data_IF_898674989979
#
_entry.id   IF_898674989979
#
_cell.length_a   1.000
_cell.length_b   1.000
_cell.length_c   1.000
_cell.angle_alpha   90.00
_cell.angle_beta   90.00
_cell.angle_gamma   90.00
#
_symmetry.space_group_name_H-M   'P 1'
#
loop_
_entity.id
_entity.type
_entity.pdbx_description
1 polymer ?
#
# COMPACT_ATOMS: atom_id res chain seq x y z
N UNK A 1 12.72 -22.26 29.49
CA UNK A 1 11.68 -22.44 29.51
C UNK A 1 11.00 -22.24 28.00
N UNK A 2 10.54 -23.11 26.98
CA UNK A 2 10.29 -23.10 25.62
C UNK A 2 9.17 -22.16 25.43
N UNK A 3 8.96 -21.27 24.94
CA UNK A 3 7.75 -20.69 24.64
C UNK A 3 6.77 -21.28 24.03
N UNK A 4 5.58 -21.51 24.77
CA UNK A 4 4.51 -22.67 24.02
C UNK A 4 3.68 -21.51 23.89
N UNK A 5 3.49 -21.00 22.98
CA UNK A 5 2.35 -19.94 22.78
C UNK A 5 2.10 -20.33 20.74
N UNK A 6 1.08 -19.18 20.02
CA UNK A 6 1.06 -19.64 18.57
C UNK A 6 1.78 -18.64 18.03
N UNK A 7 2.36 -17.82 18.66
CA UNK A 7 3.93 -17.14 18.27
C UNK A 7 5.23 -17.61 18.54
N UNK A 8 5.20 -18.52 18.72
CA UNK A 8 6.99 -19.64 18.46
C UNK A 8 7.00 -20.17 17.41
N UNK A 9 8.16 -19.77 16.28
CA UNK A 9 8.47 -20.88 15.25
C UNK A 9 8.99 -22.19 15.71
N UNK A 10 8.14 -22.88 16.92
CA UNK A 10 8.28 -24.50 16.85
C UNK A 10 7.33 -25.03 16.14
N UNK A 11 8.78 -25.80 15.57
CA UNK A 11 7.94 -27.29 14.53
C UNK A 11 8.25 -28.72 15.44
N UNK A 12 6.85 -28.58 16.18
CA UNK A 12 6.80 -29.60 16.85
C UNK A 12 5.95 -31.05 15.64
N UNK A 13 7.04 -32.07 15.04
CA UNK A 13 5.78 -33.25 14.06
C UNK A 13 4.39 -33.20 14.61
N UNK A 14 4.13 -33.44 15.87
CA UNK A 14 2.92 -33.60 16.38
C UNK A 14 2.27 -32.41 16.02
N UNK A 15 2.91 -31.32 15.53
CA UNK A 15 1.79 -30.20 15.35
C UNK A 15 1.97 -29.60 13.86
N UNK A 16 2.61 -30.55 12.92
CA UNK A 16 2.54 -30.62 11.28
C UNK A 16 1.46 -30.64 10.38
N UNK A 17 0.42 -31.27 10.99
CA UNK A 17 -1.05 -31.11 10.38
C UNK A 17 -2.01 -29.93 10.31
N UNK A 18 -1.70 -28.95 11.58
CA UNK A 18 -2.16 -27.65 11.69
C UNK A 18 -1.27 -26.77 11.45
N UNK A 19 0.10 -26.74 11.11
CA UNK A 19 1.08 -25.88 10.41
C UNK A 19 0.57 -26.02 9.10
N UNK A 20 0.78 -26.96 8.39
CA UNK A 20 0.38 -27.11 6.80
C UNK A 20 -1.17 -26.62 6.76
N UNK A 21 -2.17 -26.97 7.53
CA UNK A 21 -3.58 -26.41 7.09
C UNK A 21 -3.49 -25.19 7.66
N UNK A 22 -3.35 -24.35 7.97
CA UNK A 22 -2.49 -22.99 8.55
C UNK A 22 -1.46 -22.15 7.30
N UNK A 23 -0.62 -22.59 6.84
CA UNK A 23 0.06 -22.32 5.74
C UNK A 23 0.02 -22.20 4.53
N UNK A 24 -1.53 -22.77 3.93
CA UNK A 24 -1.78 -22.91 2.92
C UNK A 24 -2.62 -21.46 2.20
N UNK A 25 -3.77 -21.11 3.37
CA UNK A 25 -4.18 -19.79 3.22
C UNK A 25 -2.94 -18.58 3.33
N UNK A 26 -1.71 -18.86 4.23
CA UNK A 26 -0.83 -17.84 4.12
C UNK A 26 0.28 -17.77 2.84
N UNK A 27 0.14 -18.76 2.08
CA UNK A 27 0.78 -19.09 0.71
C UNK A 27 0.13 -18.65 -0.37
N UNK A 28 -1.41 -18.44 -0.23
CA UNK A 28 -2.22 -17.91 -1.10
C UNK A 28 -2.41 -16.48 -0.94
N UNK A 29 -2.28 -15.97 0.54
CA UNK A 29 -2.69 -14.76 0.50
C UNK A 29 -1.18 -14.09 0.01
N UNK A 30 0.18 -14.71 0.10
CA UNK A 30 1.45 -13.43 0.20
C UNK A 30 1.64 -14.17 -1.67
N UNK A 31 1.31 -15.15 -2.26
CA UNK A 31 1.55 -15.02 -3.48
C UNK A 31 0.34 -13.87 -4.36
N UNK A 32 -0.90 -13.71 -3.77
CA UNK A 32 -1.88 -12.96 -4.48
C UNK A 32 -1.26 -11.28 -3.87
N UNK A 33 -0.37 -11.79 -2.98
CA UNK A 33 0.10 -10.06 -2.72
C UNK A 33 1.29 -9.58 -3.46
N UNK A 34 1.55 -10.47 -3.63
CA UNK A 34 3.04 -9.79 -5.42
C UNK A 34 1.99 -9.79 -6.34
N UNK A 35 1.11 -10.58 -6.79
CA UNK A 35 0.68 -10.93 -8.29
C UNK A 35 -0.54 -9.44 -8.28
N UNK A 36 -1.62 -9.25 -7.45
CA UNK A 36 -2.80 -8.45 -7.74
C UNK A 36 -2.00 -7.10 -8.10
N UNK A 37 -1.45 -6.55 -7.01
CA UNK A 37 -1.09 -5.24 -7.15
C UNK A 37 0.23 -4.78 -8.27
N UNK A 38 0.86 -6.06 -9.35
CA UNK A 38 1.38 -6.15 -10.32
C UNK A 38 0.47 -5.40 -11.34
N UNK A 39 -0.71 -6.04 -11.50
CA UNK A 39 -1.68 -5.35 -12.56
C UNK A 39 -3.20 -5.38 -12.57
N UNK A 40 -3.48 -4.85 -10.82
CA UNK A 40 -4.80 -4.39 -10.57
C UNK A 40 -4.48 -2.93 -9.73
N UNK A 41 -5.05 -1.87 -9.70
CA UNK A 41 -5.35 -1.29 -8.46
C UNK A 41 -6.24 -1.17 -7.68
N UNK A 42 -6.47 -0.64 -6.40
CA UNK A 42 -7.76 0.26 -6.07
C UNK A 42 -8.25 1.26 -6.40
N UNK A 43 -9.35 1.70 -6.99
CA UNK A 43 -10.00 2.80 -7.13
C UNK A 43 -10.81 2.89 -5.96
N UNK A 44 -11.23 4.57 -5.52
CA UNK A 44 -11.65 5.05 -4.40
C UNK A 44 -12.80 6.23 -4.95
N UNK A 45 -14.12 5.97 -4.05
CA UNK A 45 -15.04 6.98 -4.48
C UNK A 45 -15.48 7.78 -3.49
N UNK A 46 -16.19 8.39 -3.05
CA UNK A 46 -17.09 9.12 -2.25
C UNK A 46 -17.82 7.89 -2.30
N UNK A 47 -19.14 7.69 -0.89
CA UNK A 47 -20.17 6.70 -1.00
C UNK A 47 -21.19 7.32 -2.00
N UNK A 48 -21.28 6.71 -2.93
CA UNK A 48 -22.89 6.63 -4.43
C UNK A 48 -22.39 6.95 -5.09
N UNK A 49 -20.65 7.22 -5.20
CA UNK A 49 -20.16 8.09 -6.78
C UNK A 49 -19.07 6.62 -7.67
N UNK A 50 -20.00 5.91 -7.01
CA UNK A 50 -19.13 4.44 -8.02
C UNK A 50 -19.60 4.23 -9.05
N UNK A 51 -19.20 3.71 -10.53
CA UNK A 51 -19.63 3.82 -12.22
C UNK A 51 -20.74 2.28 -11.74
N UNK A 52 -21.74 2.59 -12.42
CA UNK A 52 -23.14 1.39 -12.27
C UNK A 52 -22.45 0.51 -12.69
N UNK A 53 -21.27 -0.12 -13.23
CA UNK A 53 -20.82 -1.01 -13.93
C UNK A 53 -19.92 -2.21 -12.49
N UNK A 54 -19.49 -1.48 -11.68
CA UNK A 54 -18.74 -2.48 -10.81
C UNK A 54 -19.50 -3.56 -10.20
N UNK A 55 -18.80 -4.67 -10.59
CA UNK A 55 -19.13 -5.84 -9.61
C UNK A 55 -19.23 -5.84 -7.93
N UNK A 56 -20.59 -6.15 -7.33
CA UNK A 56 -20.74 -6.47 -6.12
C UNK A 56 -19.10 -7.47 -5.53
N UNK A 57 -18.60 -8.17 -6.39
CA UNK A 57 -17.56 -8.89 -5.38
C UNK A 57 -16.48 -8.63 -6.05
N UNK A 58 -16.09 -7.37 -6.57
CA UNK A 58 -15.18 -6.04 -6.63
C UNK A 58 -15.00 -4.96 -6.00
N UNK A 59 -15.75 -4.67 -4.73
CA UNK A 59 -16.04 -3.54 -4.54
C UNK A 59 -16.12 -3.80 -2.88
N UNK A 60 -15.93 -2.88 -1.40
CA UNK A 60 -15.90 -2.75 -0.53
C UNK A 60 -16.12 -1.61 0.25
N UNK A 61 -17.44 -1.49 1.01
CA UNK A 61 -18.15 -0.33 1.02
C UNK A 61 -16.98 -0.19 2.50
N UNK A 62 -16.55 1.21 2.78
CA UNK A 62 -16.07 2.01 3.83
C UNK A 62 -17.16 2.84 4.08
N UNK A 63 -16.58 3.29 5.45
CA UNK A 63 -17.33 3.98 6.34
C UNK A 63 -18.12 5.91 5.84
N UNK A 64 -17.21 5.97 4.36
CA UNK A 64 -17.35 7.31 3.80
C UNK A 64 -16.86 7.51 2.84
N UNK A 65 -16.48 5.89 1.63
CA UNK A 65 -15.88 5.48 0.96
C UNK A 65 -16.05 4.80 0.50
N UNK A 66 -16.37 4.09 -1.10
CA UNK A 66 -16.63 2.68 -1.64
C UNK A 66 -15.01 2.51 -2.71
N UNK A 67 -14.55 1.41 -2.35
CA UNK A 67 -13.32 0.97 -2.84
C UNK A 67 -13.16 0.15 -4.03
N UNK A 68 -13.04 -0.08 -4.56
CA UNK A 68 -12.89 -1.19 -5.78
C UNK A 68 -11.89 -1.47 -6.32
N UNK A 69 -11.50 -3.02 -7.18
CA UNK A 69 -10.48 -3.24 -7.85
C UNK A 69 -10.21 -3.02 -9.04
N UNK A 70 -9.54 -2.51 -10.34
CA UNK A 70 -9.95 -2.25 -11.64
C UNK A 70 -8.34 -2.62 -12.16
N UNK A 71 -8.33 -3.26 -13.33
CA UNK A 71 -7.38 -3.32 -14.30
C UNK A 71 -6.17 -2.15 -14.22
N UNK A 72 -5.26 -1.53 -13.75
CA UNK A 72 -4.25 -1.04 -14.12
C UNK A 72 -4.69 0.08 -15.61
N UNK A 73 -4.68 -0.58 -16.96
CA UNK A 73 -4.45 -0.58 -17.59
C UNK A 73 -5.89 -0.43 -18.38
N UNK A 74 -6.76 -1.31 -17.84
CA UNK A 74 -8.13 -0.95 -18.65
C UNK A 74 -9.23 -0.69 -17.64
N UNK A 75 -9.81 0.32 -17.41
CA UNK A 75 -10.51 0.44 -16.36
C UNK A 75 -11.96 -0.29 -16.36
N UNK A 76 -12.70 -0.71 -16.00
CA UNK A 76 -13.71 -1.80 -16.04
C UNK A 76 -13.42 -3.15 -16.00
N UNK A 77 -12.30 -3.46 -16.69
CA UNK A 77 -11.48 -5.10 -16.05
C UNK A 77 -11.17 -5.23 -14.74
N UNK A 78 -12.00 -6.38 -14.09
CA UNK A 78 -12.04 -6.54 -12.70
C UNK A 78 -10.97 -8.26 -12.43
N UNK A 79 -10.71 -8.61 -11.38
CA UNK A 79 -10.16 -10.13 -11.23
C UNK A 79 -11.40 -10.74 -10.96
N UNK A 80 -11.11 -11.99 -11.34
CA UNK A 80 -12.41 -13.18 -11.31
C UNK A 80 -12.64 -12.66 -9.90
N UNK A 81 -14.05 -13.33 -9.54
CA UNK A 81 -14.82 -13.27 -8.56
C UNK A 81 -14.17 -14.29 -7.91
N UNK A 82 -13.91 -15.65 -8.33
CA UNK A 82 -12.93 -17.01 -7.79
C UNK A 82 -12.32 -16.47 -7.18
N UNK A 83 -11.48 -15.44 -7.59
CA UNK A 83 -9.92 -14.63 -6.97
C UNK A 83 -9.74 -14.53 -5.88
N UNK A 84 -10.93 -13.81 -5.38
CA UNK A 84 -11.37 -12.69 -4.84
C UNK A 84 -11.93 -13.49 -3.59
N UNK A 85 -12.86 -14.09 -3.79
CA UNK A 85 -13.37 -15.30 -3.05
C UNK A 85 -13.08 -16.03 -2.42
N UNK A 86 -11.24 -16.69 -2.92
CA UNK A 86 -10.75 -17.28 -2.78
C UNK A 86 -9.47 -16.64 -1.38
N UNK A 87 -9.43 -15.30 -1.33
CA UNK A 87 -8.63 -14.65 -0.60
C UNK A 87 -9.77 -14.07 0.71
N UNK A 88 -10.88 -13.95 0.18
CA UNK A 88 -11.62 -14.36 1.57
C UNK A 88 -11.99 -15.36 2.16
N UNK A 89 -12.00 -15.98 1.59
CA UNK A 89 -12.15 -17.91 2.11
C UNK A 89 -10.72 -18.15 2.79
N UNK A 90 -9.74 -17.32 2.39
CA UNK A 90 -8.31 -17.85 3.45
C UNK A 90 -7.83 -16.55 4.19
N UNK A 91 -9.26 -16.24 4.58
CA UNK A 91 -8.56 -15.23 6.02
C UNK A 91 -8.72 -13.47 5.56
N UNK A 92 -8.24 -13.21 4.38
CA UNK A 92 -8.30 -11.88 4.57
C UNK A 92 -9.42 -11.01 4.13
N UNK A 93 -8.73 -9.82 4.99
CA UNK A 93 -9.58 -8.81 5.61
C UNK A 93 -9.86 -7.91 4.38
N UNK A 94 -11.42 -7.80 4.02
CA UNK A 94 -11.43 -7.07 2.32
C UNK A 94 -10.98 -5.67 3.35
N UNK A 95 -10.99 -5.03 4.55
CA UNK A 95 -11.13 -4.00 4.58
C UNK A 95 -8.98 -3.57 4.75
N UNK A 96 -8.63 -4.38 4.84
CA UNK A 96 -7.31 -4.64 5.26
C UNK A 96 -6.33 -4.77 3.26
N UNK A 97 -7.34 -4.82 2.37
CA UNK A 97 -6.86 -5.65 1.13
C UNK A 97 -7.55 -3.84 0.21
N UNK A 98 -8.49 -3.35 0.05
CA UNK A 98 -9.15 -2.48 -0.13
C UNK A 98 -8.29 -1.62 0.25
N UNK A 99 -7.58 -1.05 1.70
CA UNK A 99 -7.24 0.04 1.70
C UNK A 99 -5.46 0.11 1.62
N UNK A 100 -5.05 -1.18 1.22
CA UNK A 100 -3.43 -0.96 0.75
C UNK A 100 -3.05 -1.77 1.86
N UNK A 101 -3.62 -1.76 3.29
CA UNK A 101 -2.68 -2.24 4.39
C UNK A 101 -2.37 -3.72 4.72
N UNK A 102 -1.98 -4.01 5.52
CA UNK A 102 -1.44 -4.92 6.19
C UNK A 102 -0.27 -5.77 4.23
N UNK A 103 0.31 -4.79 4.38
CA UNK A 103 1.10 -5.47 2.98
C UNK A 103 0.83 -4.91 1.36
N UNK A 104 -0.77 -5.61 1.44
CA UNK A 104 -0.95 -5.58 -0.39
C UNK A 104 -0.58 -4.37 -0.92
N UNK A 105 0.06 -3.46 -0.96
CA UNK A 105 0.70 -2.10 -1.58
C UNK A 105 -0.06 -1.77 -3.05
N UNK A 106 -1.24 -1.81 -3.34
CA UNK A 106 -1.93 -1.42 -4.28
C UNK A 106 -1.51 0.25 -4.90
N UNK A 107 -1.62 0.62 -6.03
CA UNK A 107 -1.74 1.85 -6.68
C UNK A 107 -3.66 2.17 -6.24
N UNK A 108 -3.20 3.16 -5.61
CA UNK A 108 -4.69 3.30 -4.93
C UNK A 108 -5.37 4.91 -6.41
N UNK A 109 -6.12 4.66 -6.61
CA UNK A 109 -7.12 6.10 -7.52
C UNK A 109 -8.24 6.76 -6.95
N UNK A 110 -8.02 8.01 -6.98
CA UNK A 110 -9.27 8.57 -6.55
C UNK A 110 -10.32 9.33 -7.57
N UNK A 111 -11.69 8.21 -7.81
CA UNK A 111 -12.32 9.24 -8.71
C UNK A 111 -12.43 10.55 -8.86
N UNK A 112 -13.04 10.97 -7.10
CA UNK A 112 -13.71 12.07 -7.30
C UNK A 112 -12.60 13.59 -7.36
N UNK A 113 -11.40 13.07 -7.33
CA UNK A 113 -10.47 14.03 -7.58
C UNK A 113 -9.89 13.98 -8.97
N UNK A 114 -10.75 15.47 -9.89
CA UNK A 114 -10.37 15.54 -11.30
C UNK A 114 -9.76 15.68 -12.00
N UNK A 115 -8.95 14.25 -12.63
CA UNK A 115 -7.68 14.37 -12.84
C UNK A 115 -6.65 14.36 -12.23
N UNK A 116 -6.42 14.54 -10.69
CA UNK A 116 -5.42 14.64 -10.26
C UNK A 116 -4.29 13.87 -9.99
N UNK A 117 -3.01 13.61 -9.87
CA UNK A 117 -2.45 12.35 -9.85
C UNK A 117 -2.32 12.07 -8.35
N UNK A 118 -2.64 10.80 -7.98
CA UNK A 118 -2.54 10.59 -6.63
C UNK A 118 -1.06 9.07 -6.40
N UNK A 119 -0.73 9.71 -5.49
CA UNK A 119 0.78 8.63 -4.95
C UNK A 119 0.27 7.68 -3.96
N UNK A 120 0.55 6.63 -3.52
CA UNK A 120 0.03 5.69 -2.91
C UNK A 120 1.57 5.64 -2.22
N UNK A 121 1.48 5.73 -0.82
CA UNK A 121 2.63 5.35 0.43
C UNK A 121 2.44 4.16 0.75
N UNK A 122 3.32 3.38 1.00
CA UNK A 122 3.44 2.15 1.76
C UNK A 122 4.60 1.46 2.72
N UNK A 123 3.98 1.93 4.17
CA UNK A 123 5.36 1.33 4.96
C UNK A 123 5.29 0.02 5.11
N UNK A 124 6.70 -0.63 4.33
CA UNK A 124 6.80 -2.06 4.28
C UNK A 124 8.04 -2.03 5.35
N UNK A 125 8.53 -1.61 6.39
CA UNK A 125 8.88 -1.28 7.48
C UNK A 125 8.65 -1.88 8.77
N UNK A 126 9.11 -2.22 9.45
CA UNK A 126 8.56 -2.67 10.95
C UNK A 126 8.53 -1.34 11.97
N UNK A 127 9.32 -0.34 11.80
CA UNK A 127 9.55 1.01 12.48
C UNK A 127 7.92 2.08 12.03
N UNK A 128 7.38 2.92 12.21
CA UNK A 128 6.44 3.88 12.73
C UNK A 128 7.32 4.71 11.73
N UNK A 129 7.22 5.13 11.00
CA UNK A 129 7.35 6.54 9.71
C UNK A 129 6.10 7.88 9.61
N UNK A 130 6.82 8.88 9.67
CA UNK A 130 6.55 9.94 9.42
C UNK A 130 7.08 10.47 8.23
N UNK A 131 5.17 11.08 7.33
CA UNK A 131 5.80 11.47 6.14
C UNK A 131 5.71 13.40 6.40
N UNK A 132 6.38 13.69 5.80
CA UNK A 132 6.14 15.68 5.98
C UNK A 132 6.56 16.09 4.47
N UNK A 133 5.86 17.13 4.13
CA UNK A 133 6.20 17.60 2.80
C UNK A 133 6.83 19.05 3.50
N UNK A 134 7.47 19.51 2.53
CA UNK A 134 8.31 20.64 2.58
C UNK A 134 7.10 21.62 1.78
N UNK A 135 6.17 21.73 1.42
CA UNK A 135 5.46 22.94 1.00
C UNK A 135 4.11 22.95 1.37
N UNK A 136 3.72 23.89 1.67
CA UNK A 136 2.14 24.39 2.63
C UNK A 136 1.17 23.96 2.07
N UNK A 137 1.20 23.11 0.89
CA UNK A 137 -0.03 22.97 0.05
C UNK A 137 -0.70 21.46 -0.29
N UNK A 138 0.56 20.39 0.37
CA UNK A 138 -0.42 18.88 0.13
C UNK A 138 -1.66 19.14 0.72
N UNK A 139 -3.02 19.47 0.24
CA UNK A 139 -4.00 19.67 1.06
C UNK A 139 -4.94 18.10 1.74
N UNK A 140 -3.98 17.32 2.14
CA UNK A 140 -4.38 16.07 2.98
C UNK A 140 -3.18 15.89 3.71
N UNK A 141 -2.32 16.47 3.70
CA UNK A 141 -1.24 16.35 4.89
C UNK A 141 -1.55 17.49 6.06
N UNK A 142 -1.92 16.86 7.20
CA UNK A 142 -1.93 17.95 8.30
C UNK A 142 -0.25 18.17 8.57
N UNK A 143 0.34 18.38 8.05
CA UNK A 143 1.80 18.75 8.20
C UNK A 143 2.60 17.60 9.07
N UNK A 144 2.37 16.64 9.57
CA UNK A 144 2.89 15.15 10.22
C UNK A 144 1.77 14.25 9.89
N UNK A 145 2.03 13.23 8.67
CA UNK A 145 1.46 11.59 8.71
C UNK A 145 2.25 10.55 9.93
N UNK A 146 1.77 10.07 10.11
CA UNK A 146 2.50 8.93 10.71
C UNK A 146 1.55 7.34 9.69
N UNK A 147 2.60 6.59 9.72
CA UNK A 147 1.91 5.42 8.72
C UNK A 147 2.75 4.17 9.33
N UNK A 148 2.12 3.52 10.29
CA UNK A 148 2.52 2.21 11.11
C UNK A 148 2.83 1.20 9.99
N UNK A 149 3.86 0.10 10.57
CA UNK A 149 4.32 -1.28 9.64
C UNK A 149 2.97 -1.67 9.17
N UNK A 150 3.22 -1.74 7.50
CA UNK A 150 2.26 -1.94 6.95
C UNK A 150 1.38 -1.53 6.66
N UNK A 151 1.22 -0.63 7.20
CA UNK A 151 0.10 0.32 6.50
C UNK A 151 0.51 1.39 5.24
N UNK A 152 -0.81 1.59 4.45
CA UNK A 152 -0.48 2.78 3.46
C UNK A 152 -1.38 3.86 3.55
N UNK A 153 -0.58 5.25 3.20
CA UNK A 153 -1.82 6.44 2.81
C UNK A 153 -1.32 7.04 1.56
N UNK A 154 -2.76 7.83 1.03
CA UNK A 154 -2.63 8.48 -0.38
C UNK A 154 -2.31 9.50 -0.30
N UNK A 155 -1.53 9.72 -1.03
CA UNK A 155 -1.00 11.74 -1.49
C UNK A 155 -1.26 12.55 -2.76
N UNK A 156 -2.44 13.42 -2.49
CA UNK A 156 -2.89 13.95 -3.82
C UNK A 156 -1.73 15.18 -4.04
N UNK A 157 -0.59 15.57 -4.10
CA UNK A 157 0.02 16.82 -4.49
C UNK A 157 -0.43 17.64 -5.60
N UNK A 158 -0.96 18.85 -5.08
CA UNK A 158 -1.69 19.32 -6.08
C UNK A 158 -0.33 20.61 -6.71
N UNK A 159 0.95 20.48 -6.17
CA UNK A 159 2.09 21.26 -6.85
C UNK A 159 3.17 20.97 -6.95
N UNK A 160 4.23 20.81 -7.35
CA UNK A 160 5.62 19.99 -6.99
C UNK A 160 6.31 20.00 -5.49
N UNK A 161 6.58 19.37 -4.91
CA UNK A 161 7.09 19.46 -3.38
C UNK A 161 7.64 18.45 -3.29
N UNK A 162 8.47 18.45 -2.37
CA UNK A 162 9.50 17.57 -1.87
C UNK A 162 8.95 16.62 -0.52
N UNK A 163 8.31 15.42 -0.21
CA UNK A 163 8.34 14.52 0.68
C UNK A 163 9.13 13.91 1.47
N UNK A 164 9.78 14.29 3.01
CA UNK A 164 10.69 13.56 4.00
C UNK A 164 9.96 12.25 5.01
N UNK A 165 10.69 11.01 4.51
CA UNK A 165 10.11 10.37 5.33
C UNK A 165 11.43 10.22 6.35
N UNK A 166 10.64 10.05 7.94
CA UNK A 166 11.70 10.33 8.82
C UNK A 166 11.00 9.15 9.69
N UNK A 167 12.26 8.56 9.99
CA UNK A 167 11.88 7.15 11.08
C UNK A 167 11.57 7.55 12.67
N UNK A 168 10.41 7.42 12.65
CA UNK A 168 9.44 8.08 14.16
C UNK A 168 10.87 7.10 15.30
N UNK A 169 10.83 5.90 15.28
CA UNK A 169 12.22 5.59 16.24
C UNK A 169 13.11 6.55 16.40
N UNK A 170 13.73 7.30 15.16
CA UNK A 170 15.22 8.03 15.39
C UNK A 170 14.50 9.34 14.61
N UNK A 171 13.77 10.10 15.34
CA UNK A 171 13.10 11.48 14.20
C UNK A 171 14.33 12.01 14.45
N UNK A 172 15.51 12.08 14.36
CA UNK A 172 16.61 13.09 14.19
C UNK A 172 17.04 12.51 12.26
N UNK A 173 16.80 11.85 12.02
CA UNK A 173 17.10 10.61 10.99
C UNK A 173 16.10 10.65 9.81
N UNK A 174 16.34 11.66 8.82
CA UNK A 174 15.82 11.86 7.59
C UNK A 174 16.00 9.62 6.87
N UNK A 175 14.98 9.94 6.49
CA UNK A 175 15.36 7.98 6.14
C UNK A 175 14.97 8.43 4.72
N UNK A 176 14.43 8.97 4.56
CA UNK A 176 14.15 8.69 2.71
C UNK A 176 14.05 10.53 2.35
N UNK A 177 14.27 11.21 0.95
CA UNK A 177 13.69 11.91 0.47
C UNK A 177 13.17 11.53 -0.76
N UNK A 178 11.69 12.09 -1.52
CA UNK A 178 11.16 12.03 -2.64
C UNK A 178 10.71 13.30 -2.98
N UNK A 179 11.24 13.72 -4.07
CA UNK A 179 10.93 14.93 -4.63
C UNK A 179 10.45 14.67 -6.09
N UNK A 180 8.61 15.38 -5.96
CA UNK A 180 7.80 15.16 -6.78
C UNK A 180 7.40 16.48 -7.28
N UNK A 181 7.80 16.27 -8.71
CA UNK A 181 7.19 17.23 -9.50
C UNK A 181 5.79 16.72 -10.12
N UNK A 182 5.01 18.23 -9.64
CA UNK A 182 3.54 17.83 -10.48
C UNK A 182 3.93 18.80 -11.93
N UNK A 183 4.03 18.05 -13.38
CA UNK A 183 3.76 18.52 -14.50
C UNK A 183 2.59 19.10 -15.14
N UNK A 184 3.28 20.23 -16.31
CA UNK A 184 1.82 20.50 -17.19
C UNK A 184 0.78 19.03 -17.96
N UNK A 185 -0.80 18.83 -17.60
CA UNK A 185 -1.21 17.74 -18.07
C UNK A 185 -1.27 16.76 -16.49
N UNK A 186 -0.80 17.37 -15.10
CA UNK A 186 -1.22 16.79 -14.16
C UNK A 186 -0.38 15.44 -13.64
N UNK A 187 0.68 15.15 -14.71
CA UNK A 187 1.20 13.86 -14.60
C UNK A 187 2.57 14.26 -13.23
N UNK A 188 2.53 12.87 -12.45
CA UNK A 188 4.15 13.03 -11.63
C UNK A 188 4.91 12.40 -11.91
N UNK A 189 5.94 13.02 -11.89
CA UNK A 189 7.37 12.74 -12.00
C UNK A 189 7.91 12.70 -10.86
N UNK A 190 8.86 11.78 -10.69
CA UNK A 190 9.96 11.78 -9.58
C UNK A 190 11.36 12.41 -9.49
N UNK A 191 11.84 13.08 -9.21
CA UNK A 191 13.41 13.46 -8.67
C UNK A 191 13.93 12.21 -8.36
N UNK A 192 15.39 12.47 -8.34
CA UNK A 192 16.24 11.05 -7.71
C UNK A 192 16.11 11.04 -6.08
N UNK A 193 15.32 9.94 -6.00
CA UNK A 193 14.69 9.24 -4.55
C UNK A 193 16.09 9.77 -3.86
N UNK A 194 16.47 9.95 -2.84
CA UNK A 194 17.46 9.47 -1.57
C UNK A 194 16.95 9.23 -0.38
N UNK A 195 17.55 7.60 -0.06
CA UNK A 195 17.49 6.70 0.87
C UNK A 195 19.02 6.79 1.59
N UNK A 196 18.80 7.26 3.32
CA UNK A 196 20.06 6.34 3.77
C UNK A 196 19.81 4.85 3.76
N UNK A 197 21.49 4.49 3.95
CA UNK A 197 21.55 2.90 4.47
C UNK A 197 20.69 2.60 5.50
N UNK A 198 20.58 0.78 5.04
CA UNK A 198 19.16 0.30 5.51
C UNK A 198 17.76 0.43 5.10
N UNK A 199 17.70 1.41 4.19
CA UNK A 199 16.41 2.05 3.87
C UNK A 199 16.64 1.72 2.00
N UNK A 200 15.27 1.46 1.29
CA UNK A 200 15.17 1.02 0.26
C UNK A 200 13.85 1.77 -0.62
N UNK A 201 13.46 2.45 -1.60
CA UNK A 201 12.10 2.21 -1.95
C UNK A 201 11.67 1.38 -3.32
N UNK A 202 10.80 0.85 -3.24
CA UNK A 202 10.41 0.40 -4.31
C UNK A 202 9.65 1.19 -5.45
N UNK A 203 10.08 0.74 -6.68
CA UNK A 203 9.86 1.70 -8.21
C UNK A 203 8.84 1.81 -8.38
N UNK A 204 8.49 3.50 -8.59
CA UNK A 204 7.21 4.11 -9.45
C UNK A 204 6.95 3.06 -10.30
N UNK A 205 5.93 2.45 -10.84
CA UNK A 205 5.26 1.92 -12.25
C UNK A 205 5.56 3.08 -12.92
N UNK A 206 5.85 3.03 -14.37
CA UNK A 206 5.60 4.15 -14.91
C UNK A 206 4.45 4.53 -15.37
N UNK A 207 3.89 5.39 -15.51
CA UNK A 207 2.83 6.38 -16.72
C UNK A 207 1.36 6.44 -16.07
N UNK A 208 1.11 5.65 -14.74
CA UNK A 208 -0.27 6.21 -14.16
C UNK A 208 0.40 6.59 -12.54
N UNK A 209 -0.95 6.42 -11.71
CA UNK A 209 -1.07 7.24 -10.18
C UNK A 209 0.69 6.02 -10.04
N UNK A 210 1.58 7.10 -9.24
CA UNK A 210 2.47 5.82 -8.83
C UNK A 210 2.74 5.50 -7.38
N UNK A 211 3.01 4.40 -7.09
CA UNK A 211 3.36 3.81 -5.91
C UNK A 211 4.63 4.04 -5.74
N UNK A 212 4.97 4.58 -4.14
CA UNK A 212 6.35 4.51 -3.80
C UNK A 212 5.85 3.33 -2.36
N UNK A 213 6.43 2.41 -2.68
CA UNK A 213 6.77 1.68 -0.98
C UNK A 213 7.74 1.93 -0.54
N UNK A 214 8.29 2.28 0.99
CA UNK A 214 9.81 2.39 1.80
C UNK A 214 9.73 1.13 2.06
N UNK A 215 10.66 -0.07 1.79
CA UNK A 215 11.36 -0.82 2.80
C UNK A 215 12.81 -0.70 3.67
N UNK A 216 12.75 -1.68 4.37
CA UNK A 216 13.78 -1.17 5.62
C UNK A 216 14.57 -2.96 5.05
N UNK A 217 15.77 -2.51 4.75
CA UNK A 217 16.53 -3.51 4.17
C UNK A 217 18.06 -3.81 5.56
N UNK A 218 17.36 -5.28 5.68
CA UNK A 218 17.97 -5.73 7.61
C UNK A 218 19.49 -5.78 7.15
N UNK A 219 20.15 -4.75 7.96
CA UNK A 219 21.61 -4.44 8.37
C UNK A 219 22.44 -5.82 7.64
N UNK A 220 22.79 -5.47 6.65
CA UNK A 220 23.86 -6.62 6.18
C UNK A 220 25.04 -6.26 7.11
N UNK A 221 24.89 -7.93 8.04
CA UNK A 221 25.92 -8.55 9.53
C UNK A 221 27.45 -7.93 8.73
N UNK A 222 27.42 -6.96 9.18
CA UNK A 222 28.84 -6.88 9.09
C UNK A 222 29.72 -7.64 10.75
#
# INVERSE_FOLDING_TARGET
MQPSGPDSLLWDPSTTADLVTAATPGYVASVMQMLLPAKYMIAVAPEGEVPDRVPSWAQWQGAAQTYWITDIAMQGVYPAETTLQNLWDNGVRQADFFRSGAGWGFLTWFSDAAGWPCLTFTNLTNDLVQLTASTDQVSYLQNELHIGPGQSCVLSPQESCSLQVTDFNNPLVQVAQIPIAVTFGMKLEFGALTTVSGYQFTTPVDGSPARIGLIRIPDTQT
#
